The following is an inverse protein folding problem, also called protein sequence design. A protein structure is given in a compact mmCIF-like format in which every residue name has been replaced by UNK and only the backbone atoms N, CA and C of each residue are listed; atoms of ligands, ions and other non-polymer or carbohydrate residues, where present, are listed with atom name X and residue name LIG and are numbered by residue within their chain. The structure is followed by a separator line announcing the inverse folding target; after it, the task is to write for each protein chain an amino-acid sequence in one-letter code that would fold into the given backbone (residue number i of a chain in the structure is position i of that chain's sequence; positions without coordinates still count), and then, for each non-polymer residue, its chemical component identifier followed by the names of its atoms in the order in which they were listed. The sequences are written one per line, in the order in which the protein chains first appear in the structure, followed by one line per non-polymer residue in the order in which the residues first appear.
data_IF_015670441760
#
_entry.id   IF_015670441760
#
_cell.length_a   1.000
_cell.length_b   1.000
_cell.length_c   1.000
_cell.angle_alpha   90.00
_cell.angle_beta   90.00
_cell.angle_gamma   90.00
#
_symmetry.space_group_name_H-M   'P 1'
#
loop_
_entity.id
_entity.type
_entity.pdbx_description
1 polymer ?
#
# COMPACT_ATOMS: atom_id res chain seq x y z
N UNK A 1 -22.95 23.84 24.26
CA UNK A 1 -23.52 22.93 23.16
C UNK A 1 -23.67 23.34 21.41
N UNK A 2 -23.76 24.61 21.40
CA UNK A 2 -23.68 25.41 20.08
C UNK A 2 -22.49 25.53 19.53
N UNK A 3 -21.99 25.92 20.33
CA UNK A 3 -20.55 26.96 19.99
C UNK A 3 -19.20 25.77 20.03
N UNK A 4 -19.68 24.42 20.62
CA UNK A 4 -18.90 23.52 20.47
C UNK A 4 -19.31 22.51 19.40
N UNK A 5 -19.96 22.56 18.87
CA UNK A 5 -20.97 21.96 17.29
C UNK A 5 -20.27 22.67 15.98
N UNK A 6 -20.51 24.02 16.38
CA UNK A 6 -19.68 25.19 15.74
C UNK A 6 -18.61 24.85 15.12
N UNK A 7 -17.47 24.75 16.16
CA UNK A 7 -16.51 24.75 16.06
C UNK A 7 -15.64 23.35 15.87
N UNK A 8 -16.61 21.93 15.66
CA UNK A 8 -16.23 20.61 15.29
C UNK A 8 -16.61 20.77 14.10
N UNK A 9 -17.88 21.87 13.34
CA UNK A 9 -18.33 21.90 11.99
C UNK A 9 -17.09 22.48 11.24
N UNK A 10 -16.81 23.84 12.11
CA UNK A 10 -15.67 24.57 11.20
C UNK A 10 -14.20 23.33 11.11
N UNK A 11 -13.89 23.00 12.26
CA UNK A 11 -12.61 22.04 12.19
C UNK A 11 -12.95 20.74 11.02
N UNK A 12 -14.06 20.22 10.64
CA UNK A 12 -14.13 19.06 10.14
C UNK A 12 -14.44 19.60 8.41
N UNK A 13 -15.12 20.81 8.58
CA UNK A 13 -14.88 22.03 6.90
C UNK A 13 -13.74 22.16 6.74
N UNK A 14 -11.97 22.81 7.43
CA UNK A 14 -11.14 22.80 7.37
C UNK A 14 -10.52 21.73 6.57
N UNK A 15 -10.80 20.27 7.54
CA UNK A 15 -10.01 19.14 6.89
C UNK A 15 -10.02 18.76 5.88
N UNK A 16 -11.73 19.06 5.03
CA UNK A 16 -12.32 18.73 4.00
C UNK A 16 -11.79 19.55 2.91
N UNK A 17 -11.45 20.91 3.08
CA UNK A 17 -10.98 21.96 2.50
C UNK A 17 -12.09 22.78 1.96
N UNK A 18 -13.35 22.78 2.87
CA UNK A 18 -14.75 23.18 2.45
C UNK A 18 -15.35 24.40 3.42
N UNK A 19 -14.20 24.95 3.88
CA UNK A 19 -14.11 25.76 5.01
C UNK A 19 -14.32 27.41 4.42
N UNK A 20 -13.98 27.74 3.74
CA UNK A 20 -14.41 28.66 2.52
C UNK A 20 -15.55 28.42 1.70
N UNK A 21 -16.30 27.34 1.30
CA UNK A 21 -17.61 27.27 1.13
C UNK A 21 -18.90 27.90 2.32
N UNK A 22 -18.25 27.45 3.27
CA UNK A 22 -18.70 27.88 4.66
C UNK A 22 -18.89 29.18 5.29
N UNK A 23 -17.34 30.32 4.92
CA UNK A 23 -17.85 31.19 4.48
C UNK A 23 -18.40 32.05 3.23
N UNK A 24 -18.71 31.74 2.16
CA UNK A 24 -19.07 32.24 1.16
C UNK A 24 -20.54 31.84 1.06
N UNK A 25 -20.99 30.51 2.26
CA UNK A 25 -22.60 30.36 1.97
C UNK A 25 -23.06 31.32 3.83
N UNK A 26 -22.26 31.98 4.23
CA UNK A 26 -22.62 32.75 5.45
C UNK A 26 -22.79 34.69 4.69
N UNK A 27 -22.31 34.81 3.75
CA UNK A 27 -22.05 35.99 3.19
C UNK A 27 -23.72 36.61 2.96
N UNK A 28 -24.31 37.45 3.10
CA UNK A 28 -25.34 38.28 3.43
C UNK A 28 -26.14 38.19 1.94
N UNK A 29 -25.66 38.15 0.90
CA UNK A 29 -25.90 38.22 -1.09
C UNK A 29 -26.54 36.70 -1.29
N UNK A 30 -25.52 35.37 -0.51
CA UNK A 30 -25.96 34.28 -0.69
C UNK A 30 -27.00 33.71 0.07
N UNK A 31 -27.26 34.52 1.28
CA UNK A 31 -28.44 33.83 2.08
C UNK A 31 -29.68 34.87 1.60
N UNK A 32 -29.67 36.04 0.59
CA UNK A 32 -30.73 36.22 -0.12
C UNK A 32 -31.01 35.08 -1.05
N UNK A 33 -30.35 35.11 -1.84
CA UNK A 33 -30.42 34.36 -2.66
C UNK A 33 -31.10 32.65 -2.49
N UNK A 34 -30.29 32.06 -1.02
CA UNK A 34 -31.20 30.85 -0.66
C UNK A 34 -32.58 31.50 -0.31
N UNK A 35 -32.49 32.35 0.57
CA UNK A 35 -34.16 32.73 1.01
C UNK A 35 -34.94 32.88 -0.32
N UNK A 36 -34.54 33.19 -1.42
CA UNK A 36 -35.80 33.09 -2.40
C UNK A 36 -35.67 32.00 -3.12
N UNK A 37 -35.01 30.98 -3.27
CA UNK A 37 -35.00 29.34 -3.88
C UNK A 37 -35.75 29.00 -2.79
N UNK A 38 -35.94 28.89 -1.29
CA UNK A 38 -37.19 28.51 -0.33
C UNK A 38 -38.31 28.85 -0.49
N UNK A 39 -38.22 30.61 -0.89
CA UNK A 39 -39.46 30.68 -1.07
C UNK A 39 -40.24 29.93 -2.23
N UNK A 40 -39.70 30.22 -3.21
CA UNK A 40 -40.03 29.35 -4.43
C UNK A 40 -40.17 28.38 -4.44
N UNK A 41 -39.27 27.19 -3.80
CA UNK A 41 -39.50 25.61 -4.23
C UNK A 41 -39.79 25.37 -2.21
N UNK A 42 -39.94 25.65 -1.04
CA UNK A 42 -40.15 25.47 -0.06
C UNK A 42 -38.57 25.20 1.27
N UNK A 43 -38.33 25.67 2.26
CA UNK A 43 -37.16 25.66 2.87
C UNK A 43 -36.95 24.21 3.24
N UNK A 44 -37.55 23.13 3.19
CA UNK A 44 -37.17 21.40 3.34
C UNK A 44 -36.85 20.89 1.60
N UNK A 45 -36.96 21.77 1.12
CA UNK A 45 -36.68 21.08 -0.45
C UNK A 45 -35.34 20.66 -0.70
N UNK A 46 -35.00 19.78 -0.91
CA UNK A 46 -33.94 18.78 -1.46
C UNK A 46 -33.47 19.40 -2.94
N UNK A 47 -34.68 19.89 -3.89
CA UNK A 47 -33.76 20.75 -4.85
C UNK A 47 -33.35 22.38 -4.92
N UNK A 48 -33.92 22.94 -3.65
CA UNK A 48 -33.60 24.21 -3.08
C UNK A 48 -31.97 23.96 -2.32
N UNK A 49 -31.84 22.97 -1.85
CA UNK A 49 -30.45 22.32 -1.00
C UNK A 49 -29.75 22.06 -2.70
N UNK A 50 -30.04 21.76 -3.36
CA UNK A 50 -28.95 20.94 -4.49
C UNK A 50 -28.84 22.65 -5.37
N UNK A 51 -29.27 23.34 -5.82
CA UNK A 51 -29.67 24.84 -6.33
C UNK A 51 -28.25 25.33 -5.74
N UNK A 52 -28.25 25.30 -4.48
CA UNK A 52 -27.37 26.50 -3.38
C UNK A 52 -26.11 25.80 -3.62
N UNK A 53 -26.13 24.64 -2.65
CA UNK A 53 -24.55 23.88 -2.89
C UNK A 53 -23.76 23.97 -4.86
N UNK A 54 -24.60 23.87 -5.89
CA UNK A 54 -24.25 24.21 -6.75
C UNK A 54 -23.84 25.71 -7.27
N UNK A 55 -24.82 26.81 -6.57
CA UNK A 55 -24.10 27.85 -7.02
C UNK A 55 -22.91 28.39 -5.66
N UNK A 56 -23.34 27.96 -4.49
CA UNK A 56 -21.55 27.97 -3.59
C UNK A 56 -20.41 27.18 -4.12
N UNK A 57 -20.43 26.14 -4.93
CA UNK A 57 -19.38 25.41 -5.85
C UNK A 57 -18.84 25.67 -6.84
N UNK A 58 -19.69 27.30 -7.60
CA UNK A 58 -19.83 27.95 -8.88
C UNK A 58 -18.67 29.20 -8.45
N UNK A 59 -19.04 29.41 -7.16
CA UNK A 59 -18.30 30.83 -6.71
C UNK A 59 -17.09 30.29 -6.04
N UNK A 60 -17.05 29.26 -5.07
CA UNK A 60 -15.93 28.60 -4.78
C UNK A 60 -15.05 28.47 -5.50
N UNK A 61 -13.47 28.65 -5.23
CA UNK A 61 -12.20 28.49 -6.06
C UNK A 61 -11.97 27.61 -6.28
N UNK A 62 -11.40 27.83 -7.73
CA UNK A 62 -11.43 26.75 -8.83
C UNK A 62 -10.17 25.64 -7.86
N UNK A 63 -10.41 24.48 -7.87
CA UNK A 63 -9.16 23.57 -7.25
C UNK A 63 -7.93 23.84 -7.77
N UNK A 64 -7.22 24.59 -6.78
CA UNK A 64 -5.87 24.80 -7.41
C UNK A 64 -5.28 23.69 -8.31
N UNK A 65 -4.73 23.50 -8.94
CA UNK A 65 -4.42 22.56 -9.94
C UNK A 65 -2.73 22.76 -10.19
N UNK A 66 -2.30 22.52 -8.73
CA UNK A 66 -0.83 22.40 -8.53
C UNK A 66 -0.51 20.74 -8.20
N UNK A 67 0.56 20.20 -8.91
CA UNK A 67 0.90 19.02 -8.21
C UNK A 67 1.39 19.33 -6.73
N UNK A 68 1.69 18.09 -6.29
CA UNK A 68 1.71 17.87 -4.59
C UNK A 68 3.13 18.38 -4.75
N UNK A 69 4.12 18.50 -5.55
CA UNK A 69 5.56 19.85 -5.55
C UNK A 69 4.95 20.95 -5.66
N UNK A 70 4.07 21.70 -5.75
CA UNK A 70 3.71 23.01 -6.01
C UNK A 70 3.69 23.63 -7.20
N UNK A 71 4.02 22.72 -8.32
CA UNK A 71 4.26 23.26 -9.84
C UNK A 71 2.96 23.40 -10.35
N UNK A 72 2.60 24.29 -10.97
CA UNK A 72 1.14 24.39 -12.07
C UNK A 72 0.87 23.36 -13.11
N UNK A 73 0.11 23.04 -13.29
CA UNK A 73 -0.20 21.86 -14.51
C UNK A 73 0.11 22.77 -15.76
N UNK A 74 0.91 21.87 -16.45
CA UNK A 74 1.86 22.29 -17.80
C UNK A 74 -0.34 22.51 -18.92
N UNK A 75 -0.14 24.33 -19.43
CA UNK A 75 -1.58 24.64 -19.88
C UNK A 75 -1.09 23.87 -20.95
N UNK A 76 -0.20 23.35 -21.97
CA UNK A 76 0.39 23.01 -23.01
C UNK A 76 1.19 21.77 -23.20
N UNK A 77 0.82 20.74 -24.13
CA UNK A 77 2.41 19.93 -24.55
C UNK A 77 3.80 20.37 -24.67
N UNK A 78 3.48 21.53 -25.16
CA UNK A 78 5.22 22.27 -25.14
C UNK A 78 5.51 22.34 -23.70
N UNK A 79 4.96 22.71 -22.92
CA UNK A 79 5.27 23.03 -21.76
C UNK A 79 5.97 21.27 -21.16
N UNK A 80 5.52 20.41 -21.34
CA UNK A 80 5.61 19.12 -21.09
C UNK A 80 7.34 19.09 -21.37
N UNK A 81 7.48 19.23 -23.01
CA UNK A 81 8.76 19.41 -23.57
C UNK A 81 9.36 20.21 -22.82
N UNK A 82 8.98 21.28 -22.37
CA UNK A 82 9.94 22.48 -21.95
C UNK A 82 10.97 21.89 -20.29
N UNK A 83 9.63 21.33 -19.86
CA UNK A 83 9.97 20.81 -17.99
C UNK A 83 11.08 19.32 -18.24
N UNK A 84 10.61 18.33 -19.42
CA UNK A 84 11.64 17.23 -19.70
C UNK A 84 12.81 17.65 -19.65
N UNK A 85 13.16 18.67 -21.09
CA UNK A 85 14.55 18.65 -21.01
C UNK A 85 14.82 19.79 -20.25
N UNK A 86 14.54 20.42 -19.44
CA UNK A 86 14.64 20.98 -17.70
C UNK A 86 15.51 19.99 -17.06
N UNK A 87 14.43 18.98 -16.71
CA UNK A 87 14.52 17.80 -16.05
C UNK A 87 15.68 16.91 -16.22
N UNK A 88 15.49 16.37 -17.38
CA UNK A 88 17.52 15.63 -18.27
C UNK A 88 18.48 16.40 -17.71
N UNK A 89 18.31 17.60 -18.24
CA UNK A 89 19.61 18.64 -17.80
C UNK A 89 20.08 18.97 -16.48
N UNK A 90 19.09 18.43 -15.45
CA UNK A 90 19.28 18.89 -13.65
C UNK A 90 20.35 17.36 -13.64
N UNK A 91 21.16 17.75 -12.74
CA UNK A 91 22.23 16.96 -12.40
C UNK A 91 21.33 16.09 -11.09
N UNK A 92 20.75 16.59 -10.40
CA UNK A 92 20.01 16.21 -9.24
C UNK A 92 19.08 15.36 -9.36
N UNK A 93 17.94 15.19 -10.60
CA UNK A 93 17.45 14.16 -11.00
C UNK A 93 17.53 13.36 -12.01
N UNK A 94 19.02 13.44 -12.90
CA UNK A 94 19.29 12.97 -13.84
C UNK A 94 21.10 12.84 -13.75
N UNK A 95 21.52 12.06 -12.58
CA UNK A 95 23.10 12.23 -12.35
C UNK A 95 23.60 11.22 -13.56
N UNK A 96 24.93 11.76 -13.53
CA UNK A 96 25.61 10.75 -14.41
C UNK A 96 26.30 9.37 -13.53
N UNK A 97 25.15 8.41 -13.96
CA UNK A 97 25.60 6.65 -13.51
C UNK A 97 26.73 5.77 -14.14
N UNK A 98 27.21 6.51 -15.19
CA UNK A 98 27.99 5.78 -15.64
C UNK A 98 29.54 6.44 -15.42
N UNK A 99 29.62 7.58 -14.68
CA UNK A 99 30.45 7.99 -14.86
C UNK A 99 30.68 7.63 -12.81
N UNK A 100 29.65 7.38 -12.14
CA UNK A 100 29.84 6.69 -10.86
C UNK A 100 29.84 5.66 -10.63
N UNK A 101 29.80 4.79 -11.31
CA UNK A 101 29.71 3.19 -11.53
C UNK A 101 31.10 3.02 -12.09
N UNK A 102 31.60 3.94 -13.09
CA UNK A 102 33.41 4.06 -13.02
C UNK A 102 34.11 3.91 -11.86
N UNK A 103 33.74 4.90 -11.25
CA UNK A 103 34.37 5.35 -10.10
C UNK A 103 34.31 3.95 -9.10
N UNK A 104 33.06 3.94 -8.48
CA UNK A 104 32.95 2.86 -7.79
C UNK A 104 33.63 1.89 -8.40
N UNK A 105 33.94 1.50 -9.41
CA UNK A 105 34.52 0.47 -10.06
C UNK A 105 36.00 0.05 -9.70
N UNK A 106 36.52 1.51 -9.84
CA UNK A 106 37.69 1.98 -9.58
C UNK A 106 38.30 2.46 -7.95
N UNK A 107 37.16 2.57 -7.71
CA UNK A 107 37.43 2.46 -5.83
C UNK A 107 37.67 0.76 -5.21
N UNK A 108 36.58 -0.32 -5.96
CA UNK A 108 36.94 -1.70 -5.43
C UNK A 108 37.69 -2.13 -6.15
N UNK A 109 38.51 -1.84 -7.37
CA UNK A 109 39.96 -2.65 -8.37
C UNK A 109 41.14 -1.59 -7.06
N UNK A 110 40.93 -0.43 -6.54
CA UNK A 110 42.05 0.11 -5.59
C UNK A 110 41.92 -0.68 -4.01
N UNK A 111 40.66 -1.40 -3.77
CA UNK A 111 40.45 -1.96 -2.59
C UNK A 111 41.02 -3.28 -2.75
N UNK A 112 40.97 -4.06 -3.41
CA UNK A 112 41.75 -5.21 -4.10
C UNK A 112 42.93 -5.03 -4.58
N UNK A 113 44.06 -4.23 -4.22
CA UNK A 113 45.27 -4.22 -3.91
C UNK A 113 45.41 -4.49 -2.89
N UNK A 114 46.44 -5.43 -2.63
CA UNK A 114 47.35 -5.70 -1.31
C UNK A 114 48.03 -4.31 -0.78
N UNK A 115 48.09 -4.03 0.11
CA UNK A 115 48.88 -2.88 0.60
C UNK A 115 49.55 -4.11 1.23
N UNK A 116 51.00 -3.42 0.96
CA UNK A 116 52.03 -4.70 2.12
C UNK A 116 51.93 -3.89 3.72
N UNK A 117 50.94 -4.69 4.52
CA UNK A 117 50.64 -4.78 5.18
C UNK A 117 51.57 -4.44 6.62
N UNK A 118 51.69 -3.34 7.00
CA UNK A 118 52.19 -3.07 8.49
C UNK A 118 51.34 -3.01 9.29
N UNK A 119 50.09 -3.66 9.38
CA UNK A 119 49.24 -3.73 10.88
C UNK A 119 48.99 -5.12 11.09
N UNK A 120 48.97 -4.99 12.30
CA UNK A 120 49.12 -6.41 13.24
C UNK A 120 48.13 -7.20 13.04
N UNK A 121 47.81 -8.56 13.05
CA UNK A 121 46.79 -9.08 13.45
C UNK A 121 45.90 -9.02 14.20
N UNK A 122 44.28 -8.06 13.94
CA UNK A 122 43.16 -8.67 14.73
C UNK A 122 42.35 -8.85 13.60
N UNK A 123 42.04 -10.48 13.53
CA UNK A 123 41.01 -11.00 12.81
C UNK A 123 39.84 -10.00 12.90
N UNK A 124 38.39 -10.04 12.60
CA UNK A 124 38.27 -12.09 11.72
C UNK A 124 37.40 -11.83 10.35
N UNK A 125 38.21 -12.94 9.67
CA UNK A 125 37.88 -13.74 8.52
C UNK A 125 36.65 -14.56 9.14
N UNK A 126 36.37 -14.76 10.50
CA UNK A 126 35.07 -15.50 10.87
C UNK A 126 33.42 -15.28 10.68
N UNK A 127 33.35 -13.70 10.27
CA UNK A 127 31.95 -13.08 10.30
C UNK A 127 31.82 -13.56 8.53
N UNK A 128 32.62 -13.48 7.78
CA UNK A 128 32.45 -13.55 6.38
C UNK A 128 32.60 -15.16 6.14
N UNK A 129 32.92 -15.82 6.35
CA UNK A 129 32.83 -17.56 6.47
C UNK A 129 31.20 -17.59 7.58
N UNK A 130 31.09 -17.11 8.05
CA UNK A 130 29.62 -17.22 9.41
C UNK A 130 28.66 -16.68 8.24
N UNK A 131 28.57 -15.68 8.03
CA UNK A 131 27.31 -15.42 6.41
C UNK A 131 27.56 -16.00 5.69
N UNK A 132 28.30 -16.43 4.60
CA UNK A 132 28.68 -17.76 3.91
C UNK A 132 28.19 -18.99 4.01
N UNK A 133 28.52 -19.65 5.25
CA UNK A 133 28.01 -20.65 6.02
C UNK A 133 26.04 -20.94 6.02
N UNK A 134 25.56 -19.60 7.06
CA UNK A 134 24.00 -19.12 6.94
C UNK A 134 23.87 -19.34 5.93
N UNK A 135 24.07 -18.50 5.20
CA UNK A 135 23.62 -18.17 3.49
C UNK A 135 23.65 -19.54 2.56
N UNK A 136 24.33 -20.30 2.50
CA UNK A 136 24.55 -21.63 2.45
C UNK A 136 23.28 -22.52 3.11
N UNK A 137 22.93 -22.32 4.44
CA UNK A 137 22.31 -23.01 4.63
C UNK A 137 20.79 -22.54 5.04
N UNK A 138 20.12 -21.57 4.64
CA UNK A 138 18.92 -20.90 4.26
C UNK A 138 18.47 -21.09 2.73
N UNK A 139 19.52 -21.00 2.11
CA UNK A 139 19.63 -21.70 0.23
C UNK A 139 19.10 -23.24 0.72
N UNK A 140 19.90 -23.98 1.24
CA UNK A 140 19.96 -25.44 1.28
C UNK A 140 18.62 -25.79 1.68
N UNK A 141 17.84 -25.18 2.82
CA UNK A 141 16.31 -25.31 3.67
C UNK A 141 15.84 -24.60 2.58
N UNK A 142 15.25 -23.55 1.89
CA UNK A 142 14.63 -23.09 1.33
C UNK A 142 14.39 -24.17 -0.45
N UNK A 143 15.41 -24.45 -0.93
CA UNK A 143 15.34 -25.43 -1.75
C UNK A 143 14.50 -26.56 -1.42
N UNK A 144 15.06 -27.14 -0.36
CA UNK A 144 14.32 -28.72 0.76
C UNK A 144 13.25 -28.36 0.80
N UNK A 145 12.62 -27.09 1.29
CA UNK A 145 11.01 -26.87 1.44
C UNK A 145 10.30 -27.06 -0.06
N UNK A 146 11.08 -26.19 -0.45
CA UNK A 146 10.24 -25.89 -2.00
C UNK A 146 9.86 -27.40 -2.44
N UNK A 147 11.08 -28.32 -2.82
CA UNK A 147 11.16 -29.65 -3.35
C UNK A 147 9.87 -30.14 -2.20
N UNK A 148 9.92 -30.32 -1.42
CA UNK A 148 8.76 -30.74 -0.18
C UNK A 148 7.61 -30.20 -0.55
N UNK A 149 7.52 -29.26 -1.02
CA UNK A 149 6.10 -28.51 -1.11
C UNK A 149 5.80 -28.83 -2.51
N UNK A 150 6.44 -29.12 -3.65
CA UNK A 150 6.47 -29.66 -5.01
C UNK A 150 6.19 -31.04 -5.04
N UNK A 151 6.65 -31.78 -4.30
CA UNK A 151 6.38 -33.44 -4.07
C UNK A 151 4.91 -33.48 -3.53
N UNK A 152 4.39 -32.77 -2.27
CA UNK A 152 3.27 -32.65 -1.76
C UNK A 152 1.82 -32.27 -2.50
N UNK A 153 2.45 -31.24 -3.58
CA UNK A 153 0.99 -30.52 -4.34
C UNK A 153 1.31 -31.27 -5.63
N UNK A 154 2.31 -32.21 -6.20
CA UNK A 154 2.81 -32.52 -7.15
C UNK A 154 2.43 -31.66 -8.44
N UNK A 155 3.42 -30.80 -8.12
CA UNK A 155 3.64 -29.74 -9.42
C UNK A 155 4.36 -30.96 -10.42
N UNK A 156 3.69 -30.37 -11.35
CA UNK A 156 4.36 -30.54 -13.20
C UNK A 156 4.64 -29.66 -13.88
N UNK A 157 5.66 -29.64 -14.56
CA UNK A 157 5.83 -28.38 -15.40
C UNK A 157 5.17 -29.15 -16.66
N UNK A 158 4.35 -28.12 -17.15
CA UNK A 158 3.10 -27.88 -18.75
C UNK A 158 4.04 -27.93 -19.65
N UNK A 159 3.85 -27.71 -20.75
CA UNK A 159 4.51 -28.06 -22.19
C UNK A 159 5.02 -26.71 -22.85
N UNK A 160 3.84 -26.14 -22.45
CA UNK A 160 3.94 -24.32 -22.14
C UNK A 160 4.91 -23.46 -21.46
N UNK A 161 5.43 -24.31 -20.22
CA UNK A 161 5.99 -23.44 -19.43
C UNK A 161 4.97 -23.38 -18.32
N UNK A 162 4.22 -23.96 -17.80
CA UNK A 162 3.54 -23.24 -16.58
C UNK A 162 3.43 -24.56 -15.94
N UNK A 163 3.40 -24.38 -14.64
CA UNK A 163 2.72 -25.23 -13.35
C UNK A 163 1.70 -25.57 -13.31
N UNK A 164 1.66 -26.52 -13.03
CA UNK A 164 0.32 -27.15 -12.96
C UNK A 164 0.36 -28.46 -11.62
N UNK A 165 -1.00 -28.61 -10.97
CA UNK A 165 -1.00 -29.93 -9.78
C UNK A 165 -1.62 -30.63 -10.09
N UNK A 166 -1.09 -32.17 -10.23
CA UNK A 166 -1.36 -33.07 -10.43
C UNK A 166 -2.75 -32.89 -8.97
N UNK A 167 -2.40 -32.74 -8.04
CA UNK A 167 -3.66 -32.99 -6.83
C UNK A 167 -4.90 -32.62 -7.14
N UNK A 168 -5.89 -32.98 -6.59
CA UNK A 168 -7.42 -33.05 -6.79
C UNK A 168 -7.75 -32.24 -5.63
N UNK A 169 -7.61 -30.77 -5.57
CA UNK A 169 -8.78 -30.08 -4.47
C UNK A 169 -9.75 -30.37 -3.70
N UNK A 170 -10.87 -30.97 -4.84
CA UNK A 170 -11.89 -31.47 -3.91
C UNK A 170 -11.60 -33.01 -3.54
N UNK A 171 -10.61 -33.47 -4.09
CA UNK A 171 -10.03 -35.28 -3.42
C UNK A 171 -9.68 -34.86 -1.53
N UNK A 172 -9.30 -33.43 -1.67
CA UNK A 172 -8.50 -33.25 -0.45
C UNK A 172 -9.54 -32.57 0.57
N UNK A 173 -10.21 -31.46 0.38
CA UNK A 173 -11.67 -31.01 0.82
C UNK A 173 -12.50 -32.17 1.26
N UNK A 174 -12.73 -33.18 0.57
CA UNK A 174 -13.92 -34.53 1.02
C UNK A 174 -12.73 -35.14 2.18
N UNK A 175 -11.69 -35.81 1.96
CA UNK A 175 -10.54 -36.20 2.55
C UNK A 175 -10.33 -34.92 4.25
N UNK A 176 -9.89 -34.13 4.66
CA UNK A 176 -10.77 -33.17 5.40
C UNK A 176 -11.86 -33.67 6.27
N UNK A 177 -12.76 -33.05 5.41
CA UNK A 177 -14.00 -33.12 6.29
C UNK A 177 -14.53 -34.40 6.77
N UNK A 178 -14.27 -35.53 6.36
CA UNK A 178 -14.41 -37.27 6.62
C UNK A 178 -13.06 -37.23 8.32
N UNK A 179 -11.74 -36.66 8.00
CA UNK A 179 -10.80 -36.65 8.94
C UNK A 179 -11.61 -36.05 10.42
N UNK A 180 -12.01 -34.55 9.71
CA UNK A 180 -12.84 -33.93 10.97
C UNK A 180 -13.80 -34.16 11.45
N UNK A 181 -14.70 -34.94 10.48
CA UNK A 181 -15.46 -35.78 10.93
C UNK A 181 -15.42 -37.05 11.95
N UNK A 182 -14.36 -37.93 11.86
CA UNK A 182 -14.15 -38.98 12.54
C UNK A 182 -13.16 -38.26 14.00
N UNK A 183 -12.27 -37.40 13.99
CA UNK A 183 -12.20 -36.68 15.28
C UNK A 183 -13.65 -35.74 15.75
N UNK A 184 -14.56 -35.92 15.13
CA UNK A 184 -15.45 -35.31 16.35
C UNK A 184 -16.25 -36.09 16.53
N UNK A 185 -16.69 -37.67 16.43
CA UNK A 185 -17.36 -38.67 16.68
C UNK A 185 -16.47 -39.10 17.98
N UNK A 186 -14.96 -39.06 17.98
CA UNK A 186 -14.44 -40.08 19.28
C UNK A 186 -14.09 -38.78 20.37
N UNK A 187 -14.46 -37.36 20.32
CA UNK A 187 -15.13 -36.96 21.16
C UNK A 187 -16.50 -37.09 22.03
N UNK A 188 -17.38 -36.90 20.87
CA UNK A 188 -18.89 -37.87 21.58
C UNK A 188 -19.04 -39.16 22.20
N UNK A 189 -17.92 -40.05 22.05
CA UNK A 189 -17.71 -40.92 22.89
C UNK A 189 -17.39 -40.83 24.41
N UNK A 190 -16.67 -40.28 24.36
CA UNK A 190 -15.92 -40.12 25.76
C UNK A 190 -17.11 -39.00 27.06
N UNK A 191 -17.95 -38.30 26.28
CA UNK A 191 -18.51 -37.44 26.75
C UNK A 191 -20.03 -38.29 27.19
N UNK A 192 -20.86 -38.97 26.76
CA UNK A 192 -21.44 -39.78 27.05
C UNK A 192 -21.04 -40.43 27.89
N UNK A 193 -19.82 -41.16 27.47
CA UNK A 193 -19.26 -42.33 29.07
C UNK A 193 -19.26 -41.41 30.26
N UNK A 194 -18.34 -40.08 30.44
CA UNK A 194 -18.62 -39.41 31.54
C UNK A 194 -19.99 -38.80 32.06
N UNK A 195 -21.28 -38.70 31.36
CA UNK A 195 -22.47 -38.53 31.72
C UNK A 195 -22.95 -39.50 32.64
N UNK A 196 -23.08 -41.39 31.60
CA UNK A 196 -23.35 -41.84 32.18
C UNK A 196 -22.71 -42.33 33.64
N UNK A 197 -21.12 -42.07 33.65
CA UNK A 197 -20.73 -42.27 35.46
C UNK A 197 -21.01 -41.86 36.11
N UNK A 198 -21.55 -40.39 35.98
CA UNK A 198 -21.59 -39.13 36.86
C UNK A 198 -22.98 -39.69 37.43
N UNK A 199 -24.11 -40.59 37.41
CA UNK A 199 -25.35 -40.52 37.68
C UNK A 199 -25.43 -42.16 38.69
N UNK A 200 -23.99 -42.68 39.03
CA UNK A 200 -24.04 -44.16 39.75
C UNK A 200 -23.07 -43.59 41.50
#
# INVERSE_FOLDING_TARGET
AERTAFAERLSLARDRGESLSIDIAQDPHNLEMFLRYAEQYGGDSASALSMFEAELARQGLRPNRVFSDGTALPTSFDDVRVLHDRHASDPTLSPDLSASDQQHRATVARSNRPTPSAHSDTSPPSLRNDVQTEGKAIRNETASARSTFDRKAEIVDTADGTLATKKSLLKQSGKQVVDDGAASIDNAKEVVKDLLRKDE
#
